data_IF_365201519900
#
_entry.id   IF_365201519900
#
_cell.length_a   1.000
_cell.length_b   1.000
_cell.length_c   1.000
_cell.angle_alpha   90.00
_cell.angle_beta   90.00
_cell.angle_gamma   90.00
#
_symmetry.space_group_name_H-M   'P 1'
#
loop_
_entity.id
_entity.type
_entity.pdbx_description
1 polymer ?
#
# COMPACT_ATOMS: atom_id res chain seq x y z
N UNK A 1 -14.01 -6.96 -0.48
CA UNK A 1 -14.63 -5.76 -0.16
C UNK A 1 -14.69 -5.09 -1.46
N UNK A 2 -16.07 -5.90 -1.79
CA UNK A 2 -16.87 -5.43 -3.14
C UNK A 2 -18.39 -5.07 -2.83
N UNK A 3 -18.72 -4.19 -1.54
CA UNK A 3 -19.91 -3.69 -1.04
C UNK A 3 -20.22 -2.03 -1.27
N UNK A 4 -20.62 -1.63 -1.98
CA UNK A 4 -20.79 -0.79 -1.96
C UNK A 4 -21.70 -0.10 -1.08
N UNK A 5 -22.37 -0.10 0.00
CA UNK A 5 -23.01 0.17 0.85
C UNK A 5 -22.31 0.80 1.99
N UNK A 6 -21.49 -0.30 2.07
CA UNK A 6 -20.49 -0.13 3.46
C UNK A 6 -19.41 0.83 3.52
N UNK A 7 -19.33 1.19 2.07
CA UNK A 7 -18.55 2.49 1.41
C UNK A 7 -19.30 3.72 2.16
N UNK A 8 -20.68 3.43 1.17
CA UNK A 8 -22.12 4.79 1.64
C UNK A 8 -22.18 4.96 3.10
N UNK A 9 -22.05 4.36 3.58
CA UNK A 9 -22.38 4.58 5.26
C UNK A 9 -21.13 5.30 5.89
N UNK A 10 -20.32 5.63 5.21
CA UNK A 10 -18.90 6.54 5.48
C UNK A 10 -18.95 7.89 5.35
N UNK A 11 -20.14 8.67 4.61
CA UNK A 11 -20.59 9.92 5.19
C UNK A 11 -20.07 11.01 4.06
N UNK A 12 -20.14 10.90 3.33
CA UNK A 12 -19.53 12.21 2.27
C UNK A 12 -19.68 12.16 0.45
N UNK A 13 -19.66 10.60 0.47
CA UNK A 13 -19.56 10.07 -1.18
C UNK A 13 -21.15 9.63 -1.80
N UNK A 14 -21.37 10.45 -2.81
CA UNK A 14 -22.92 10.02 -3.12
C UNK A 14 -22.69 8.15 -3.54
N UNK A 15 -24.21 8.06 -3.82
CA UNK A 15 -24.12 6.32 -3.54
C UNK A 15 -23.85 5.62 -4.47
N UNK A 16 -23.84 6.65 -6.08
CA UNK A 16 -23.20 6.16 -7.36
C UNK A 16 -21.82 6.00 -7.26
N UNK A 17 -21.19 7.14 -5.98
CA UNK A 17 -19.72 7.05 -6.17
C UNK A 17 -18.73 5.71 -5.43
N UNK A 18 -19.93 5.23 -4.34
CA UNK A 18 -19.49 4.28 -3.76
C UNK A 18 -19.68 2.91 -4.57
N UNK A 19 -21.11 3.02 -5.26
CA UNK A 19 -20.96 1.50 -6.11
C UNK A 19 -20.27 1.59 -7.60
N UNK A 20 -19.75 2.29 -8.22
CA UNK A 20 -18.42 2.91 -9.14
C UNK A 20 -17.20 2.28 -8.55
N UNK A 21 -17.27 2.97 -6.96
CA UNK A 21 -15.89 2.33 -6.95
C UNK A 21 -15.84 0.95 -6.30
N UNK A 22 -16.60 0.11 -6.02
CA UNK A 22 -16.84 -1.30 -5.76
C UNK A 22 -16.46 -2.04 -6.55
N UNK A 23 -17.20 -1.28 -7.88
CA UNK A 23 -16.94 -2.12 -9.74
C UNK A 23 -15.79 -1.79 -9.90
N UNK A 24 -15.13 -0.69 -9.67
CA UNK A 24 -13.87 -1.01 -10.01
C UNK A 24 -13.06 -1.67 -9.34
N UNK A 25 -13.20 -1.50 -7.88
CA UNK A 25 -12.64 -3.06 -7.30
C UNK A 25 -12.40 -4.02 -7.61
N UNK A 26 -14.04 -4.67 -8.22
CA UNK A 26 -14.23 -5.98 -9.01
C UNK A 26 -13.52 -5.96 -9.96
N UNK A 27 -13.19 -4.77 -10.96
CA UNK A 27 -13.33 -5.20 -12.30
C UNK A 27 -11.56 -5.79 -11.84
N UNK A 28 -10.91 -4.77 -11.14
CA UNK A 28 -9.42 -5.18 -10.61
C UNK A 28 -8.73 -6.37 -10.50
N UNK A 29 -10.04 -7.13 -9.34
CA UNK A 29 -10.13 -8.30 -8.62
C UNK A 29 -10.22 -9.17 -9.67
N UNK A 30 -11.17 -9.32 -10.41
CA UNK A 30 -11.52 -9.95 -11.23
C UNK A 30 -11.47 -10.39 -12.55
N UNK A 31 -10.94 -9.22 -13.10
CA UNK A 31 -10.69 -8.86 -14.77
C UNK A 31 -9.34 -8.24 -14.81
N UNK A 32 -8.45 -7.95 -13.87
CA UNK A 32 -7.31 -7.39 -13.65
C UNK A 32 -7.36 -5.86 -14.75
N UNK A 33 -8.66 -5.40 -14.59
CA UNK A 33 -8.95 -4.11 -15.60
C UNK A 33 -8.73 -2.40 -13.96
N UNK A 34 -7.27 -2.21 -14.80
CA UNK A 34 -7.16 -0.95 -13.70
C UNK A 34 -7.53 0.43 -14.08
N UNK A 35 -7.15 1.27 -13.89
CA UNK A 35 -7.79 2.76 -13.65
C UNK A 35 -7.72 3.54 -15.16
N UNK A 36 -6.43 3.30 -15.95
CA UNK A 36 -6.62 4.27 -17.85
C UNK A 36 -7.46 2.88 -18.02
N UNK A 37 -7.57 1.88 -17.83
CA UNK A 37 -8.29 1.12 -18.96
C UNK A 37 -10.31 0.58 -18.24
N UNK A 38 -10.45 1.28 -17.38
CA UNK A 38 -11.77 1.15 -16.47
C UNK A 38 -12.47 2.67 -17.20
N UNK A 39 -11.64 3.53 -16.80
CA UNK A 39 -11.81 5.02 -17.29
C UNK A 39 -12.13 4.99 -18.92
N UNK A 40 -11.74 3.62 -19.82
CA UNK A 40 -12.27 4.00 -21.40
C UNK A 40 -13.48 3.34 -21.21
N UNK A 41 -13.77 2.15 -20.50
CA UNK A 41 -15.14 1.20 -20.73
C UNK A 41 -16.32 1.83 -21.24
N UNK A 42 -16.78 1.46 -21.96
CA UNK A 42 -18.63 1.62 -22.46
C UNK A 42 -19.69 0.74 -21.33
N UNK A 43 -20.57 1.87 -21.63
CA UNK A 43 -21.77 1.08 -20.05
C UNK A 43 -22.19 -0.46 -21.27
N UNK A 44 -22.72 0.01 -22.68
CA UNK A 44 -23.10 -0.86 -23.58
C UNK A 44 -22.38 -1.69 -24.06
N UNK A 45 -20.78 -1.51 -23.92
CA UNK A 45 -20.16 -2.71 -24.16
C UNK A 45 -20.10 -3.83 -22.52
N UNK A 46 -19.61 -3.01 -21.40
CA UNK A 46 -19.75 -3.67 -20.08
C UNK A 46 -21.11 -4.62 -20.03
N UNK A 47 -22.45 -4.14 -20.07
CA UNK A 47 -23.37 -5.08 -20.59
C UNK A 47 -23.62 -6.15 -21.01
N UNK A 48 -22.70 -6.24 -22.32
CA UNK A 48 -22.60 -7.61 -22.89
C UNK A 48 -21.93 -9.03 -22.05
N UNK A 49 -21.33 -8.61 -21.22
CA UNK A 49 -20.22 -9.45 -19.98
C UNK A 49 -18.86 -9.62 -20.70
N UNK A 50 -18.49 -9.06 -21.50
CA UNK A 50 -17.67 -9.75 -22.20
C UNK A 50 -16.90 -7.75 -22.96
N UNK A 51 -15.75 -7.88 -22.54
CA UNK A 51 -15.38 -5.98 -23.10
C UNK A 51 -13.90 -6.37 -23.57
N UNK A 52 -13.63 -5.86 -24.84
CA UNK A 52 -12.27 -6.02 -25.68
C UNK A 52 -11.30 -4.85 -25.17
N UNK A 53 -10.39 -5.30 -24.41
CA UNK A 53 -8.67 -4.01 -24.03
C UNK A 53 -7.98 -3.81 -25.29
N UNK A 54 -8.06 -2.60 -25.41
CA UNK A 54 -6.71 -2.56 -26.47
C UNK A 54 -5.27 -2.20 -25.61
N UNK A 55 -4.26 -2.81 -25.79
CA UNK A 55 -3.05 -2.86 -25.37
C UNK A 55 -2.37 -1.44 -26.18
N UNK A 56 -1.02 -1.15 -25.25
CA UNK A 56 -0.41 0.04 -25.56
C UNK A 56 -0.13 -0.24 -27.26
N UNK A 57 0.00 -1.45 -27.91
CA UNK A 57 1.06 -1.78 -29.34
C UNK A 57 -0.67 -2.25 -29.88
N UNK A 58 -1.62 -1.79 -29.59
CA UNK A 58 -3.15 -1.34 -30.48
C UNK A 58 -3.42 -3.15 -30.40
N UNK A 59 -2.83 -4.21 -29.83
CA UNK A 59 -3.83 -5.49 -30.02
C UNK A 59 -5.04 -5.56 -28.92
N UNK A 60 -6.15 -6.06 -29.55
CA UNK A 60 -7.47 -6.51 -28.48
C UNK A 60 -6.94 -8.13 -27.99
N UNK A 61 -7.73 -7.62 -26.98
CA UNK A 61 -7.51 -8.71 -25.92
C UNK A 61 -8.93 -8.83 -25.18
N UNK A 62 -10.00 -9.95 -25.73
CA UNK A 62 -11.37 -10.15 -24.94
C UNK A 62 -11.18 -10.52 -22.86
N UNK A 63 -12.32 -10.04 -22.72
CA UNK A 63 -11.82 -10.18 -21.01
C UNK A 63 -13.49 -10.40 -20.86
N UNK A 64 -13.38 -11.42 -20.15
CA UNK A 64 -15.07 -11.60 -19.84
C UNK A 64 -15.12 -11.21 -18.05
N UNK A 65 -16.49 -11.14 -18.00
CA UNK A 65 -17.01 -10.26 -16.67
C UNK A 65 -17.37 -11.33 -15.70
N UNK A 66 -17.18 -11.52 -14.51
CA UNK A 66 -17.60 -12.43 -13.59
C UNK A 66 -18.97 -11.92 -13.00
N UNK A 67 -20.12 -12.90 -12.64
CA UNK A 67 -21.68 -12.43 -12.19
C UNK A 67 -21.36 -11.19 -11.93
N UNK A 68 -20.62 -11.26 -10.59
CA UNK A 68 -20.26 -10.57 -9.54
C UNK A 68 -20.18 -8.96 -10.02
N UNK A 69 -18.97 -8.58 -11.24
CA UNK A 69 -18.94 -7.63 -11.66
C UNK A 69 -20.17 -6.83 -12.61
N UNK A 70 -20.92 -7.82 -13.33
CA UNK A 70 -22.39 -7.78 -13.96
C UNK A 70 -22.91 -7.40 -12.98
N UNK A 71 -23.39 -7.52 -11.67
CA UNK A 71 -24.38 -7.34 -10.69
C UNK A 71 -23.98 -5.85 -10.48
N UNK A 72 -22.32 -5.67 -9.93
CA UNK A 72 -22.45 -3.90 -9.94
C UNK A 72 -21.98 -3.02 -11.30
N UNK A 73 -21.93 -3.55 -12.43
CA UNK A 73 -22.69 -2.67 -13.21
C UNK A 73 -24.01 -2.47 -13.52
N UNK A 74 -25.11 -3.64 -13.30
CA UNK A 74 -26.40 -3.39 -13.24
C UNK A 74 -26.83 -2.29 -12.25
N UNK A 75 -26.38 -2.22 -10.97
CA UNK A 75 -25.96 -1.26 -9.93
C UNK A 75 -26.06 0.17 -10.07
N UNK A 76 -24.50 0.15 -10.94
CA UNK A 76 -24.51 1.46 -11.36
C UNK A 76 -25.26 2.05 -12.36
N UNK A 77 -25.71 1.16 -13.28
CA UNK A 77 -26.71 1.47 -14.48
C UNK A 77 -27.86 1.93 -13.90
N UNK A 78 -28.62 1.46 -12.85
CA UNK A 78 -30.03 1.81 -12.29
C UNK A 78 -29.54 3.61 -11.06
N UNK A 79 -28.50 3.61 -10.93
CA UNK A 79 -27.78 5.01 -10.32
C UNK A 79 -27.61 6.20 -10.76
N UNK A 80 -27.52 5.94 -12.60
CA UNK A 80 -27.06 6.83 -13.41
C UNK A 80 -28.13 8.48 -13.53
N UNK A 81 -27.34 9.50 -14.06
CA UNK A 81 -28.55 10.55 -14.23
C UNK A 81 -29.02 9.81 -15.63
N UNK A 82 -29.75 10.36 -15.87
CA UNK A 82 -30.63 9.80 -17.59
C UNK A 82 -30.02 10.69 -18.71
N UNK A 83 -29.65 11.69 -18.58
CA UNK A 83 -28.26 12.11 -19.61
C UNK A 83 -27.01 12.12 -19.26
N UNK A 84 -26.69 10.87 -18.74
CA UNK A 84 -25.59 10.15 -18.55
C UNK A 84 -24.57 9.93 -20.25
N UNK A 85 -23.58 10.55 -20.46
CA UNK A 85 -22.83 10.11 -21.33
C UNK A 85 -22.36 8.46 -21.56
N UNK A 86 -21.69 7.97 -22.35
CA UNK A 86 -21.90 6.66 -23.06
C UNK A 86 -20.92 5.69 -21.93
N UNK A 87 -20.02 6.10 -20.89
CA UNK A 87 -18.90 6.03 -20.20
C UNK A 87 -19.50 4.99 -19.19
N UNK A 88 -18.70 4.24 -18.62
CA UNK A 88 -19.50 2.92 -17.55
C UNK A 88 -19.19 3.58 -16.33
N UNK A 89 -17.80 4.68 -16.15
CA UNK A 89 -18.07 5.41 -14.89
C UNK A 89 -18.22 7.01 -15.07
N UNK A 90 -19.21 7.43 -14.36
CA UNK A 90 -19.70 8.88 -14.92
C UNK A 90 -19.73 9.61 -13.63
N UNK A 91 -19.98 11.01 -13.68
CA UNK A 91 -19.64 11.52 -12.17
C UNK A 91 -21.42 11.77 -12.23
N UNK A 92 -21.94 12.62 -11.10
CA UNK A 92 -23.22 12.76 -10.74
C UNK A 92 -23.60 13.90 -11.58
N UNK A 93 -23.24 14.21 -12.56
CA UNK A 93 -23.74 15.19 -13.95
C UNK A 93 -23.42 14.51 -14.97
N UNK A 94 -23.70 13.10 -14.77
CA UNK A 94 -23.76 12.16 -16.23
C UNK A 94 -22.06 11.98 -16.99
N UNK A 95 -21.28 13.20 -16.48
CA UNK A 95 -19.92 13.40 -17.76
C UNK A 95 -18.34 12.28 -17.45
N UNK A 96 -18.37 11.16 -18.17
CA UNK A 96 -16.61 10.95 -18.30
C UNK A 96 -16.09 11.43 -16.61
N UNK A 97 -16.23 10.33 -15.93
CA UNK A 97 -15.11 10.15 -14.29
C UNK A 97 -13.56 9.65 -14.93
N UNK A 98 -12.84 10.53 -14.10
CA UNK A 98 -11.60 11.11 -14.07
C UNK A 98 -10.97 9.51 -13.01
N UNK A 99 -10.22 8.57 -14.05
CA UNK A 99 -9.42 7.88 -13.04
C UNK A 99 -8.49 8.59 -11.50
N UNK A 100 -8.28 9.87 -11.67
CA UNK A 100 -8.01 9.56 -10.69
C UNK A 100 -8.78 9.99 -9.36
N UNK A 101 -10.05 10.14 -9.57
CA UNK A 101 -10.75 10.30 -8.76
C UNK A 101 -11.38 9.04 -7.70
N UNK A 102 -10.79 8.01 -8.46
CA UNK A 102 -11.38 6.70 -7.75
C UNK A 102 -9.88 6.56 -6.37
N UNK A 103 -8.13 6.79 -7.04
CA UNK A 103 -7.47 7.10 -6.06
C UNK A 103 -7.81 7.77 -4.85
N UNK A 104 -8.27 8.89 -5.17
CA UNK A 104 -8.73 10.00 -4.30
C UNK A 104 -9.45 9.23 -3.33
N UNK A 105 -10.51 9.07 -3.52
CA UNK A 105 -11.34 7.58 -2.95
C UNK A 105 -10.67 6.69 -2.38
N UNK A 106 -10.43 5.26 -2.92
CA UNK A 106 -9.33 4.52 -2.41
C UNK A 106 -8.23 4.89 -0.95
N UNK A 107 -7.48 5.72 -1.22
CA UNK A 107 -6.71 6.36 -0.25
C UNK A 107 -7.22 6.98 0.80
N UNK A 108 -8.58 7.27 0.72
CA UNK A 108 -9.55 8.01 1.50
C UNK A 108 -10.01 6.43 2.33
N UNK A 109 -10.20 5.57 1.60
CA UNK A 109 -10.94 4.23 2.06
C UNK A 109 -9.62 3.68 3.04
N UNK A 110 -8.65 3.40 2.22
CA UNK A 110 -7.11 3.10 2.83
C UNK A 110 -7.42 3.75 3.98
N UNK A 111 -7.26 4.97 4.13
CA UNK A 111 -6.79 6.03 5.44
C UNK A 111 -7.27 5.09 6.54
N UNK A 112 -8.92 5.28 6.65
CA UNK A 112 -9.88 4.81 7.83
C UNK A 112 -9.65 3.24 7.66
N UNK A 113 -9.26 2.44 7.26
CA UNK A 113 -9.27 0.69 7.57
C UNK A 113 -7.88 0.65 7.48
N UNK A 114 -6.72 1.37 7.64
CA UNK A 114 -5.13 1.09 7.79
C UNK A 114 -4.95 0.28 6.41
N UNK A 115 -5.21 0.95 5.53
CA UNK A 115 -4.34 0.16 4.11
C UNK A 115 -4.02 1.54 3.90
N UNK A 116 -2.63 1.32 3.01
CA UNK A 116 -1.96 2.74 2.01
C UNK A 116 -2.95 2.29 0.91
N UNK A 117 -3.81 3.13 0.87
CA UNK A 117 -4.79 3.34 -0.18
C UNK A 117 -4.09 3.81 -1.61
N UNK A 118 -3.12 3.76 -1.65
CA UNK A 118 -1.89 4.08 -2.76
C UNK A 118 -1.73 2.79 -3.79
N UNK A 119 -1.71 1.94 -2.98
CA UNK A 119 -1.57 0.20 -3.45
C UNK A 119 -2.48 -0.90 -3.65
N UNK A 120 -3.79 -0.10 -3.60
CA UNK A 120 -4.92 -1.21 -3.44
C UNK A 120 -5.41 -1.74 -4.81
N UNK A 121 -5.36 -0.90 -5.95
CA UNK A 121 -5.19 -2.01 -7.18
C UNK A 121 -3.99 -3.24 -7.30
N UNK A 122 -3.22 -2.88 -7.00
CA UNK A 122 -2.06 -3.43 -7.30
C UNK A 122 -1.78 -4.53 -6.43
N UNK A 123 -2.45 -4.49 -5.36
CA UNK A 123 -2.79 -5.63 -4.39
C UNK A 123 -4.13 -6.55 -4.83
N UNK A 124 -5.33 -5.62 -5.06
CA UNK A 124 -6.25 -6.47 -6.18
C UNK A 124 -5.85 -7.26 -7.10
N UNK A 125 -4.60 -6.99 -8.13
CA UNK A 125 -3.84 -7.44 -9.12
C UNK A 125 -2.92 -9.02 -8.29
N UNK A 126 -2.48 -8.87 -7.59
CA UNK A 126 -2.01 -9.86 -6.74
C UNK A 126 -2.57 -10.67 -6.23
N UNK A 127 -4.00 -10.41 -5.46
CA UNK A 127 -4.98 -11.31 -5.32
C UNK A 127 -5.22 -11.86 -6.64
N UNK A 128 -5.86 -11.14 -7.80
CA UNK A 128 -6.21 -12.26 -9.01
C UNK A 128 -5.25 -12.98 -9.22
N UNK A 129 -3.69 -12.77 -9.46
CA UNK A 129 -2.51 -13.59 -9.81
C UNK A 129 -2.35 -14.80 -9.11
N UNK A 130 -2.66 -14.44 -7.99
CA UNK A 130 -2.86 -15.83 -6.71
C UNK A 130 -3.22 -16.57 -6.89
N UNK A 131 -4.54 -17.24 -7.99
CA UNK A 131 -5.25 -17.91 -8.09
C UNK A 131 -5.23 -18.71 -8.98
N UNK A 132 -3.89 -18.39 -9.88
CA UNK A 132 -3.68 -19.48 -10.96
C UNK A 132 -1.99 -19.79 -10.43
N UNK A 133 -1.46 -19.75 -9.35
CA UNK A 133 -0.47 -20.83 -8.70
C UNK A 133 -0.16 -21.92 -9.38
N UNK A 134 -1.64 -22.86 -9.18
CA UNK A 134 -1.27 -24.16 -9.31
C UNK A 134 -1.90 -24.82 -10.33
N UNK A 135 -2.71 -23.59 -11.18
CA UNK A 135 -2.85 -24.29 -12.64
C UNK A 135 -2.35 -24.34 -14.03
N UNK A 136 -2.35 -25.54 -14.67
CA UNK A 136 -1.76 -26.16 -15.66
C UNK A 136 -1.65 -26.02 -16.80
N UNK A 137 -3.04 -25.24 -17.26
CA UNK A 137 -3.02 -23.98 -18.66
C UNK A 137 -2.36 -23.09 -18.53
N UNK A 138 -1.08 -23.41 -18.52
CA UNK A 138 0.20 -22.97 -18.81
C UNK A 138 0.15 -20.83 -19.46
N UNK A 139 -0.26 -21.20 -20.54
CA UNK A 139 -0.62 -20.29 -21.70
C UNK A 139 -1.91 -19.48 -21.20
N UNK A 140 -2.91 -20.27 -21.24
CA UNK A 140 -4.43 -19.11 -20.20
C UNK A 140 -3.55 -18.64 -19.15
N UNK A 141 -3.02 -19.45 -17.87
CA UNK A 141 -2.31 -18.08 -16.93
C UNK A 141 -1.74 -17.43 -17.62
N UNK A 142 -0.65 -17.66 -18.15
CA UNK A 142 0.02 -16.35 -18.76
C UNK A 142 -0.72 -15.54 -19.22
N UNK A 143 -1.82 -15.49 -19.94
CA UNK A 143 -2.80 -14.79 -20.90
C UNK A 143 -3.23 -13.68 -20.14
N UNK A 144 -4.03 -14.83 -19.01
CA UNK A 144 -4.60 -13.58 -17.94
C UNK A 144 -3.82 -12.72 -17.19
N UNK A 145 -2.44 -13.34 -16.90
CA UNK A 145 -1.69 -12.61 -16.18
C UNK A 145 -0.46 -11.32 -16.72
N UNK A 146 -0.19 -10.50 -16.09
CA UNK A 146 0.58 -9.27 -17.00
C UNK A 146 2.23 -9.30 -16.44
N UNK A 147 1.89 -10.21 -15.05
CA UNK A 147 3.79 -10.70 -14.75
C UNK A 147 4.03 -11.97 -14.32
N UNK A 148 4.77 -12.37 -15.69
CA UNK A 148 5.19 -13.57 -15.81
C UNK A 148 6.23 -13.65 -14.48
N UNK A 149 5.31 -14.77 -13.61
CA UNK A 149 6.12 -15.48 -12.76
C UNK A 149 7.81 -16.07 -14.00
N UNK A 150 8.87 -14.91 -13.88
CA UNK A 150 9.52 -15.80 -14.49
C UNK A 150 10.35 -17.47 -14.57
N UNK A 151 10.00 -18.00 -13.05
CA UNK A 151 10.01 -19.37 -13.30
C UNK A 151 9.14 -20.63 -13.68
N UNK A 152 7.59 -19.95 -13.93
CA UNK A 152 7.16 -20.74 -14.59
C UNK A 152 6.82 -20.70 -16.12
N UNK A 153 6.73 -19.49 -16.35
CA UNK A 153 6.48 -19.63 -17.76
C UNK A 153 7.70 -18.99 -18.99
N UNK A 154 8.61 -19.31 -18.30
CA UNK A 154 10.22 -18.78 -19.01
C UNK A 154 10.25 -20.08 -20.31
N UNK A 155 9.38 -20.96 -20.68
CA UNK A 155 9.83 -21.96 -21.67
C UNK A 155 8.22 -21.63 -22.50
N UNK A 156 7.75 -21.10 -22.36
CA UNK A 156 6.68 -20.67 -23.66
C UNK A 156 6.31 -19.57 -24.24
N UNK A 157 6.07 -20.31 -25.51
CA UNK A 157 6.76 -18.65 -26.54
C UNK A 157 5.16 -18.23 -26.61
N UNK A 158 6.06 -17.23 -27.24
CA UNK A 158 5.09 -15.75 -27.45
C UNK A 158 2.94 -15.56 -27.93
N UNK A 159 3.68 -17.08 -28.98
CA UNK A 159 2.55 -17.21 -30.09
C UNK A 159 1.28 -18.01 -29.36
N UNK A 160 1.93 -19.11 -28.43
CA UNK A 160 1.18 -19.72 -27.77
C UNK A 160 0.33 -19.09 -26.23
N UNK A 161 1.08 -18.17 -25.74
CA UNK A 161 0.48 -16.94 -24.98
C UNK A 161 -0.72 -16.11 -25.80
N UNK A 162 -0.34 -15.56 -27.03
CA UNK A 162 -1.42 -15.04 -28.12
C UNK A 162 -2.79 -15.97 -28.40
N UNK A 163 -2.48 -17.41 -28.85
CA UNK A 163 -3.19 -17.83 -29.03
C UNK A 163 -4.49 -18.18 -27.90
N UNK A 164 -4.00 -18.25 -26.68
CA UNK A 164 -5.02 -18.78 -25.90
C UNK A 164 -5.47 -17.71 -25.18
N UNK A 165 -4.86 -16.44 -25.17
CA UNK A 165 -5.43 -15.12 -25.07
C UNK A 165 -6.42 -14.83 -26.07
N UNK A 166 -6.76 -15.29 -27.05
CA UNK A 166 -7.58 -15.12 -28.22
C UNK A 166 -8.55 -16.38 -28.05
N UNK A 167 -8.42 -17.28 -27.25
CA UNK A 167 -9.36 -18.66 -26.72
C UNK A 167 -10.44 -18.71 -25.56
N UNK A 168 -11.88 -17.67 -26.15
CA UNK A 168 -12.88 -17.19 -24.60
C UNK A 168 -13.04 -18.41 -23.82
N UNK A 169 -12.98 -19.77 -24.59
CA UNK A 169 -14.11 -20.80 -24.16
C UNK A 169 -12.96 -21.20 -22.98
N UNK A 170 -11.41 -21.39 -23.25
CA UNK A 170 -10.02 -21.68 -22.86
C UNK A 170 -10.01 -20.67 -21.75
N UNK A 171 -10.18 -19.68 -21.81
CA UNK A 171 -10.00 -18.66 -20.64
C UNK A 171 -11.62 -18.76 -19.42
N UNK A 172 -12.64 -18.58 -19.97
CA UNK A 172 -13.50 -18.81 -19.31
C UNK A 172 -13.53 -20.41 -18.30
N UNK A 173 -13.18 -21.10 -18.96
CA UNK A 173 -12.48 -22.78 -18.24
C UNK A 173 -12.05 -22.49 -16.99
N UNK A 174 -10.91 -21.66 -17.43
CA UNK A 174 -9.95 -21.17 -16.11
C UNK A 174 -10.24 -20.63 -14.85
N UNK A 175 -10.90 -19.46 -15.31
CA UNK A 175 -11.53 -18.22 -14.65
C UNK A 175 -12.33 -19.22 -13.52
N UNK A 176 -13.37 -20.35 -14.04
CA UNK A 176 -14.61 -21.05 -13.47
C UNK A 176 -13.75 -21.98 -12.64
N UNK A 177 -12.94 -22.77 -12.71
CA UNK A 177 -11.80 -23.52 -12.01
C UNK A 177 -11.18 -22.79 -10.83
N UNK A 178 -10.49 -21.78 -11.06
CA UNK A 178 -10.33 -21.17 -10.05
C UNK A 178 -10.29 -19.74 -9.32
N UNK A 179 -10.54 -19.13 -9.96
CA UNK A 179 -11.25 -17.53 -9.45
C UNK A 179 -12.64 -17.28 -8.28
N UNK A 180 -11.90 -17.60 -6.71
CA UNK A 180 -12.67 -17.85 -5.89
C UNK A 180 -14.18 -16.87 -5.47
N UNK A 181 -13.81 -15.51 -6.55
CA UNK A 181 -15.29 -14.90 -6.75
C UNK A 181 -16.57 -15.28 -7.44
N UNK A 182 -15.90 -16.39 -8.31
CA UNK A 182 -16.66 -17.07 -9.34
C UNK A 182 -17.75 -17.76 -8.35
N UNK A 183 -19.01 -17.75 -9.34
CA UNK A 183 -20.54 -18.24 -8.83
C UNK A 183 -21.60 -16.93 -8.57
N UNK A 184 -22.96 -17.15 -7.83
CA UNK A 184 -23.74 -16.10 -8.02
C UNK A 184 -22.98 -14.66 -7.35
N UNK A 185 -24.01 -13.70 -7.39
CA UNK A 185 -23.65 -12.89 -7.05
C UNK A 185 -23.94 -12.02 -5.47
N UNK A 186 -24.44 -12.78 -5.03
CA UNK A 186 -25.42 -13.09 -3.88
C UNK A 186 -24.62 -13.63 -2.68
N UNK A 187 -23.59 -14.70 -2.88
CA UNK A 187 -22.72 -15.23 -2.58
C UNK A 187 -21.67 -13.93 -2.03
N UNK A 188 -21.13 -13.08 -2.37
CA UNK A 188 -20.06 -12.05 -2.40
C UNK A 188 -20.89 -10.44 -2.06
N UNK A 189 -21.94 -10.46 -2.23
CA UNK A 189 -22.79 -9.19 -2.33
C UNK A 189 -23.50 -9.27 -0.86
N UNK A 190 -24.04 -8.73 -0.24
CA UNK A 190 -25.12 -8.22 0.85
C UNK A 190 -24.63 -9.17 2.18
N UNK A 191 -25.29 -9.55 3.19
CA UNK A 191 -24.61 -8.97 4.81
C UNK A 191 -23.86 -11.01 4.76
N UNK A 192 -23.85 -11.93 3.68
CA UNK A 192 -23.18 -13.40 3.65
C UNK A 192 -21.96 -12.91 3.36
N UNK A 193 -21.96 -11.95 2.23
CA UNK A 193 -20.98 -11.39 1.79
C UNK A 193 -19.82 -10.47 2.56
N UNK A 194 -20.43 -10.12 3.63
CA UNK A 194 -19.98 -9.33 4.30
C UNK A 194 -19.49 -10.21 5.71
N UNK A 195 -20.09 -10.82 6.29
CA UNK A 195 -19.67 -12.49 6.92
C UNK A 195 -18.41 -13.05 6.34
N UNK A 196 -18.58 -13.27 5.06
CA UNK A 196 -17.22 -14.35 4.34
C UNK A 196 -16.27 -13.13 4.17
N UNK A 197 -15.99 -11.98 3.70
CA UNK A 197 -15.22 -10.84 4.18
C UNK A 197 -14.68 -10.69 5.12
N UNK A 198 -14.99 -10.91 6.27
CA UNK A 198 -15.07 -10.55 7.40
C UNK A 198 -14.06 -11.81 7.99
N UNK A 199 -14.13 -13.28 7.82
CA UNK A 199 -13.55 -13.73 7.48
C UNK A 199 -12.23 -14.10 6.67
N UNK A 200 -12.82 -13.96 5.50
CA UNK A 200 -11.79 -13.95 4.66
C UNK A 200 -10.31 -12.33 4.36
N UNK A 201 -10.74 -11.30 5.66
CA UNK A 201 -9.52 -10.04 5.84
C UNK A 201 -8.51 -10.57 6.27
N UNK A 202 -8.26 -11.73 6.70
CA UNK A 202 -6.95 -12.29 7.58
C UNK A 202 -6.03 -12.38 5.98
N UNK A 203 -6.42 -12.43 4.43
CA UNK A 203 -6.08 -12.47 2.95
C UNK A 203 -5.64 -10.57 3.22
N UNK A 204 -5.99 -9.95 3.97
CA UNK A 204 -5.20 -8.14 3.83
C UNK A 204 -5.19 -7.79 5.08
N UNK A 205 -4.56 -8.37 6.01
CA UNK A 205 -3.87 -8.49 6.70
C UNK A 205 -2.02 -8.43 6.07
N UNK A 206 -1.12 -7.27 6.18
CA UNK A 206 -0.03 -7.75 6.33
C UNK A 206 0.88 -8.77 6.50
N UNK A 207 1.41 -10.02 5.79
CA UNK A 207 2.56 -10.57 7.09
C UNK A 207 3.18 -9.47 8.43
N UNK A 208 3.47 -10.06 9.00
CA UNK A 208 3.55 -9.48 11.03
C UNK A 208 4.39 -7.95 11.18
N UNK A 209 4.78 -7.54 9.93
CA UNK A 209 5.34 -6.22 10.62
C UNK A 209 4.86 -4.91 9.81
N UNK A 210 3.94 -4.70 8.47
CA UNK A 210 3.24 -3.49 8.39
C UNK A 210 1.58 -3.61 8.84
N UNK A 211 1.49 -3.84 9.87
CA UNK A 211 -0.07 -3.86 10.12
C UNK A 211 0.04 -2.24 10.60
N UNK A 212 -0.78 -1.50 9.69
CA UNK A 212 -1.34 -0.08 9.55
C UNK A 212 -2.52 0.29 10.28
N UNK A 213 -3.66 1.01 11.13
CA UNK A 213 -4.58 1.01 11.11
C UNK A 213 -5.65 0.08 12.09
N UNK A 214 -4.60 -0.81 12.92
CA UNK A 214 -5.33 -1.53 14.13
C UNK A 214 -5.42 -0.74 15.53
N UNK A 215 -4.69 0.08 15.43
CA UNK A 215 -4.58 1.15 16.62
C UNK A 215 -5.45 1.66 16.86
N UNK A 216 -6.15 1.40 17.84
CA UNK A 216 -7.33 2.21 18.84
C UNK A 216 -6.98 3.79 18.28
N UNK A 217 -5.96 4.53 18.38
CA UNK A 217 -5.69 5.90 18.71
C UNK A 217 -6.05 6.31 16.76
N UNK A 218 -6.09 5.84 15.85
CA UNK A 218 -6.16 5.80 14.28
C UNK A 218 -7.55 5.99 14.64
N UNK A 219 -8.31 5.69 15.10
CA UNK A 219 -10.16 5.67 14.89
C UNK A 219 -9.96 6.94 16.01
N UNK A 220 -10.25 6.85 17.50
CA UNK A 220 -10.76 8.02 18.20
C UNK A 220 -9.54 8.95 18.50
N UNK A 221 -8.78 9.09 17.95
CA UNK A 221 -7.58 10.13 18.23
C UNK A 221 -7.76 11.13 17.73
N UNK A 222 -7.97 12.36 17.79
CA UNK A 222 -8.69 13.43 17.02
C UNK A 222 -7.28 13.82 16.03
N UNK A 223 -6.26 13.99 16.53
CA UNK A 223 -4.34 14.44 15.81
C UNK A 223 -4.64 12.77 14.94
N UNK A 224 -4.69 11.82 15.24
CA UNK A 224 -4.51 11.00 14.45
C UNK A 224 -5.42 10.52 13.50
N UNK A 225 -6.52 10.97 13.31
CA UNK A 225 -7.66 11.22 12.34
C UNK A 225 -7.50 12.41 11.52
N UNK A 226 -6.94 13.23 12.08
CA UNK A 226 -6.59 14.54 10.93
C UNK A 226 -5.56 14.19 10.37
N UNK A 227 -4.35 13.48 10.86
CA UNK A 227 -3.02 12.93 10.36
C UNK A 227 -3.51 12.11 9.36
N UNK A 228 -4.00 10.91 9.32
CA UNK A 228 -4.63 9.84 8.80
C UNK A 228 -5.47 11.07 7.40
N UNK A 229 -6.32 11.89 7.50
CA UNK A 229 -7.23 12.27 6.34
C UNK A 229 -6.47 13.20 5.71
N UNK A 230 -5.61 13.73 6.42
CA UNK A 230 -4.50 14.82 5.69
C UNK A 230 -3.86 14.25 4.02
N UNK A 231 -4.42 15.48 2.77
CA UNK A 231 -3.93 14.99 1.61
C UNK A 231 -2.10 15.19 1.35
N UNK A 232 -1.73 14.15 0.99
CA UNK A 232 -0.31 14.79 0.96
C UNK A 232 -0.16 14.99 -0.79
N UNK A 233 -0.04 16.16 -1.08
CA UNK A 233 0.14 16.47 -2.41
C UNK A 233 2.00 16.11 -2.95
N UNK A 234 2.10 15.81 -4.03
CA UNK A 234 3.38 15.64 -5.07
C UNK A 234 4.26 16.22 -4.76
N UNK A 235 4.47 17.32 -4.48
CA UNK A 235 5.48 18.11 -4.15
C UNK A 235 5.29 19.03 -2.35
N UNK A 236 6.49 19.18 -1.99
CA UNK A 236 6.64 19.56 -0.95
C UNK A 236 6.02 18.95 0.26
N UNK A 237 6.44 17.78 -0.01
CA UNK A 237 5.92 16.60 0.87
C UNK A 237 7.00 16.09 2.00
N UNK A 238 8.55 16.88 1.75
CA UNK A 238 9.19 16.96 3.26
C UNK A 238 9.18 18.04 4.12
N UNK A 239 8.63 19.49 3.50
CA UNK A 239 8.49 20.78 4.19
C UNK A 239 7.37 20.16 4.78
N UNK A 240 6.23 19.84 4.01
CA UNK A 240 4.92 19.59 5.12
C UNK A 240 5.14 18.38 6.20
N UNK A 241 5.98 17.60 5.87
CA UNK A 241 5.90 16.31 6.86
C UNK A 241 6.50 16.80 8.19
N UNK A 242 7.47 17.31 7.86
CA UNK A 242 8.59 18.34 8.91
C UNK A 242 7.77 19.29 9.59
N UNK A 243 6.84 19.74 9.24
CA UNK A 243 5.98 20.76 9.86
C UNK A 243 4.63 20.22 10.55
N UNK A 244 4.33 19.05 9.99
CA UNK A 244 3.52 18.23 11.13
C UNK A 244 4.15 17.53 12.07
N UNK A 245 5.24 17.18 12.04
CA UNK A 245 5.92 16.49 13.04
C UNK A 245 6.47 17.28 14.11
N UNK A 246 7.22 18.73 13.81
CA UNK A 246 6.88 19.37 14.92
C UNK A 246 5.85 20.04 15.73
N UNK A 247 4.92 20.12 15.02
CA UNK A 247 3.45 19.93 15.82
C UNK A 247 3.11 18.78 16.84
N UNK A 248 3.12 18.04 15.88
CA UNK A 248 1.92 16.74 16.11
C UNK A 248 3.08 15.49 16.81
N UNK A 249 4.27 15.42 16.45
CA UNK A 249 4.71 14.23 16.51
C UNK A 249 5.32 13.76 17.97
N UNK A 250 5.35 14.93 18.91
CA UNK A 250 5.07 14.48 20.60
C UNK A 250 3.88 13.84 21.40
N UNK A 251 2.76 13.92 20.42
CA UNK A 251 1.34 13.35 20.82
C UNK A 251 1.07 12.23 20.16
N UNK A 252 1.85 11.92 19.00
CA UNK A 252 1.29 10.73 18.25
C UNK A 252 2.71 9.99 19.09
N UNK A 253 3.75 10.04 19.56
CA UNK A 253 5.08 9.64 20.63
C UNK A 253 4.30 8.80 21.66
N UNK A 254 3.27 9.91 22.71
CA UNK A 254 3.10 9.42 23.75
C UNK A 254 2.05 8.56 23.84
N UNK A 255 1.39 8.57 22.60
CA UNK A 255 0.17 7.80 22.08
C UNK A 255 0.70 6.21 22.06
N UNK A 256 1.76 6.33 21.67
CA UNK A 256 2.54 5.05 20.84
C UNK A 256 3.56 4.49 22.39
N UNK A 257 4.31 5.56 22.92
CA UNK A 257 4.63 4.89 24.69
C UNK A 257 3.43 4.08 25.41
N UNK A 258 2.21 4.75 24.95
CA UNK A 258 1.36 4.30 26.11
C UNK A 258 0.57 2.80 25.17
N UNK A 259 0.79 2.40 24.17
CA UNK A 259 0.52 1.53 23.66
C UNK A 259 -0.42 1.39 22.66
N UNK A 260 -1.27 2.89 22.30
CA UNK A 260 -2.23 3.18 21.78
C UNK A 260 -1.98 3.05 20.49
N UNK A 261 -0.88 3.20 19.67
CA UNK A 261 -0.56 3.39 18.67
C UNK A 261 0.98 2.55 18.07
N UNK A 262 1.33 2.03 16.98
CA UNK A 262 2.25 1.36 16.71
C UNK A 262 3.32 2.45 16.18
N UNK A 263 4.26 1.82 15.78
CA UNK A 263 5.53 2.95 14.92
C UNK A 263 5.42 2.32 13.00
N UNK A 264 4.35 1.35 13.03
CA UNK A 264 4.01 1.55 11.83
C UNK A 264 3.26 2.57 11.75
N UNK A 265 2.14 2.63 12.42
CA UNK A 265 0.71 3.63 12.47
C UNK A 265 1.85 4.78 12.03
N UNK A 266 2.88 5.58 12.91
CA UNK A 266 3.70 6.63 13.05
C UNK A 266 3.75 6.95 11.92
N UNK A 267 4.40 5.76 10.94
CA UNK A 267 5.10 5.79 9.72
C UNK A 267 3.80 6.16 8.22
N UNK A 268 3.27 5.94 8.83
CA UNK A 268 1.95 5.89 8.04
C UNK A 268 1.35 7.21 8.40
N UNK A 269 1.07 7.91 9.34
CA UNK A 269 0.48 8.61 9.97
C UNK A 269 1.30 10.48 8.68
N UNK A 270 2.89 9.99 9.04
CA UNK A 270 3.69 10.97 8.78
C UNK A 270 4.64 10.80 7.16
N UNK A 271 3.79 9.80 6.69
CA UNK A 271 4.22 9.38 5.05
C UNK A 271 5.72 9.05 5.22
N UNK A 272 6.33 8.77 6.17
CA UNK A 272 7.75 8.73 6.35
C UNK A 272 8.25 7.38 5.94
N UNK A 273 9.67 7.16 6.25
CA UNK A 273 10.24 5.94 6.18
C UNK A 273 10.30 5.81 7.53
N UNK A 274 10.22 4.24 7.92
CA UNK A 274 10.70 3.40 9.49
C UNK A 274 11.97 3.79 9.48
N UNK A 275 12.84 4.73 8.82
CA UNK A 275 14.12 5.29 9.81
C UNK A 275 14.24 6.58 10.31
N UNK A 276 13.17 7.20 9.37
CA UNK A 276 12.97 8.61 10.05
C UNK A 276 11.95 8.79 11.34
N UNK A 277 10.75 8.07 11.44
CA UNK A 277 10.16 7.93 12.75
C UNK A 277 11.02 7.47 13.73
N UNK A 278 12.25 6.16 13.29
CA UNK A 278 12.48 5.68 14.94
C UNK A 278 13.75 7.03 14.54
N UNK A 279 13.99 7.46 13.73
CA UNK A 279 14.98 8.68 13.96
C UNK A 279 14.23 9.78 15.41
N UNK A 280 12.90 10.27 14.61
CA UNK A 280 12.04 11.16 15.47
C UNK A 280 12.12 10.54 16.84
N UNK A 281 11.79 9.59 17.49
CA UNK A 281 11.47 8.30 18.29
C UNK A 281 12.79 8.89 19.59
N UNK A 282 13.78 8.26 18.94
CA UNK A 282 14.96 8.57 19.47
C UNK A 282 15.67 10.37 19.50
N UNK A 283 14.98 11.14 19.07
CA UNK A 283 15.20 12.38 19.06
C UNK A 283 14.45 12.64 20.43
N UNK A 284 13.00 12.73 20.39
CA UNK A 284 12.09 12.38 21.50
C UNK A 284 12.49 11.61 22.76
N UNK A 285 12.98 11.03 22.86
CA UNK A 285 13.31 10.30 24.04
C UNK A 285 14.69 11.18 24.64
N UNK A 286 15.81 11.24 23.70
CA UNK A 286 16.86 12.13 24.07
C UNK A 286 16.45 13.78 24.73
N UNK A 287 15.07 14.39 24.04
CA UNK A 287 14.64 15.83 24.32
C UNK A 287 14.28 15.71 26.00
N UNK A 288 13.39 14.47 26.61
CA UNK A 288 12.90 14.44 27.28
C UNK A 288 13.50 13.45 29.07
N UNK A 289 14.98 13.05 28.27
CA UNK A 289 16.01 12.36 29.14
C UNK A 289 16.41 13.79 30.25
N UNK A 290 16.40 13.23 31.66
CA UNK A 290 17.21 14.45 33.16
C UNK A 290 18.29 14.72 32.31
N UNK A 291 18.96 15.57 33.00
CA UNK A 291 20.05 16.48 32.90
C UNK A 291 21.25 14.95 33.25
N UNK A 292 21.28 14.10 34.01
CA UNK A 292 22.05 12.52 34.40
C UNK A 292 22.13 12.02 33.23
N UNK A 293 20.57 11.75 32.57
CA UNK A 293 20.49 10.64 31.65
C UNK A 293 21.38 11.22 30.43
N UNK A 294 21.61 12.32 30.20
CA UNK A 294 21.94 13.00 29.13
C UNK A 294 23.52 13.01 29.08
N UNK A 295 24.34 13.74 30.22
CA UNK A 295 25.40 13.13 30.71
C UNK A 295 26.02 12.06 30.44
N UNK A 296 25.22 11.10 30.73
CA UNK A 296 25.54 9.73 30.69
C UNK A 296 25.49 8.84 29.07
N UNK A 297 24.50 9.43 28.44
CA UNK A 297 24.65 9.02 26.85
C UNK A 297 25.35 9.79 26.66
N UNK A 298 26.26 11.48 26.66
CA UNK A 298 27.02 12.20 25.91
C UNK A 298 28.41 11.20 26.28
N UNK A 299 28.76 11.00 27.57
CA UNK A 299 30.15 10.18 27.80
C UNK A 299 30.34 8.71 27.15
N UNK A 300 28.49 7.89 26.67
CA UNK A 300 28.61 6.88 25.96
C UNK A 300 29.09 6.86 24.39
N UNK A 301 28.25 7.80 24.06
CA UNK A 301 28.17 8.35 22.55
C UNK A 301 30.03 8.58 22.47
N UNK A 302 30.74 9.26 23.44
CA UNK A 302 32.48 10.07 23.24
C UNK A 302 33.10 8.56 22.84
N UNK A 303 32.21 7.07 23.71
CA UNK A 303 32.98 6.11 23.59
C UNK A 303 33.01 5.24 22.70
N UNK A 304 31.57 5.72 21.84
CA UNK A 304 31.24 4.07 20.79
C UNK A 304 32.77 4.08 19.86
N UNK A 305 33.38 4.86 19.12
CA UNK A 305 33.88 4.82 18.12
C UNK A 305 35.59 4.16 18.53
N UNK A 306 35.87 4.41 20.12
CA UNK A 306 36.65 3.48 20.43
C UNK A 306 36.44 1.60 20.68
N UNK A 307 35.26 1.90 21.50
CA UNK A 307 34.92 0.36 21.12
C UNK A 307 34.61 -0.52 20.33
N UNK A 308 33.81 0.51 18.98
CA UNK A 308 34.18 -0.07 17.79
C UNK A 308 35.15 -0.34 17.23
N UNK A 309 36.26 0.21 17.24
CA UNK A 309 37.67 0.16 16.71
C UNK A 309 38.25 -1.24 17.40
N UNK A 310 38.51 -1.14 18.53
CA UNK A 310 38.58 -2.70 19.48
C UNK A 310 37.79 -3.75 19.26
N UNK A 311 37.14 -3.82 18.42
CA UNK A 311 36.17 -5.04 17.96
C UNK A 311 36.87 -6.02 17.10
N UNK A 312 36.28 -7.57 17.13
CA UNK A 312 36.80 -8.45 16.63
C UNK A 312 37.15 -8.24 14.99
N UNK A 313 38.25 -8.60 14.43
CA UNK A 313 38.00 -8.13 12.89
C UNK A 313 36.60 -9.10 12.23
N UNK A 314 36.18 -8.48 11.56
CA UNK A 314 35.34 -8.66 10.51
C UNK A 314 33.93 -8.45 11.49
N UNK A 315 33.57 -7.92 12.44
CA UNK A 315 32.58 -7.94 12.96
C UNK A 315 31.46 -6.48 12.21
N UNK A 316 30.45 -6.53 11.83
CA UNK A 316 29.78 -5.55 10.93
C UNK A 316 29.32 -4.50 12.20
N UNK A 317 28.64 -3.33 11.80
CA UNK A 317 27.86 -2.85 12.63
C UNK A 317 26.81 -3.13 13.46
N UNK A 318 26.25 -4.37 12.93
CA UNK A 318 24.58 -4.42 13.23
C UNK A 318 25.40 -5.53 14.47
N UNK A 319 26.35 -6.92 14.39
CA UNK A 319 26.58 -7.98 14.98
C UNK A 319 27.38 -6.42 16.54
N UNK A 320 28.36 -5.87 16.37
CA UNK A 320 28.75 -5.06 17.09
C UNK A 320 27.73 -4.14 18.14
N UNK A 321 26.59 -3.36 17.56
CA UNK A 321 25.53 -2.81 18.02
C UNK A 321 24.75 -4.22 19.02
N UNK A 322 24.65 -5.44 18.53
CA UNK A 322 23.57 -5.99 19.11
C UNK A 322 24.36 -6.35 20.40
N UNK A 323 26.09 -6.80 19.96
CA UNK A 323 26.81 -7.02 21.17
C UNK A 323 27.18 -6.36 22.50
N UNK A 324 27.13 -4.73 22.24
CA UNK A 324 27.19 -3.28 23.09
C UNK A 324 26.07 -3.47 23.64
N UNK A 325 25.06 -3.11 23.22
CA UNK A 325 23.29 -2.74 23.79
C UNK A 325 23.21 -3.86 24.92
N UNK A 326 23.31 -5.42 24.70
CA UNK A 326 23.57 -6.31 25.69
C UNK A 326 24.14 -6.17 26.91
N UNK A 327 25.26 -6.06 26.88
CA UNK A 327 26.57 -5.56 27.78
C UNK A 327 26.50 -4.07 28.56
N UNK A 328 26.08 -3.11 28.67
CA UNK A 328 25.78 -1.88 28.97
C UNK A 328 24.22 -1.52 28.88
N UNK A 329 23.47 -1.65 29.93
CA UNK A 329 21.99 -0.99 29.85
C UNK A 329 22.24 0.54 29.61
N UNK A 330 22.02 0.98 28.26
CA UNK A 330 22.06 2.21 28.02
C UNK A 330 20.86 3.23 28.92
N UNK A 331 21.80 4.12 28.94
CA UNK A 331 20.66 5.69 29.31
C UNK A 331 20.09 6.23 27.97
N UNK A 332 18.31 5.51 28.07
CA UNK A 332 17.79 6.05 26.94
C UNK A 332 17.94 5.30 25.19
N UNK A 333 17.68 4.17 25.29
CA UNK A 333 16.51 3.43 24.08
C UNK A 333 17.37 4.12 23.12
N UNK A 334 19.18 4.31 23.00
CA UNK A 334 19.76 4.97 21.81
C UNK A 334 19.69 4.21 20.66
N UNK A 335 19.22 4.77 19.58
CA UNK A 335 19.13 3.85 18.59
C UNK A 335 19.98 3.49 17.57
N UNK A 336 20.31 2.20 16.94
CA UNK A 336 21.00 1.69 16.04
C UNK A 336 21.60 2.81 15.06
N UNK A 337 20.42 3.48 14.71
CA UNK A 337 20.75 4.44 13.41
C UNK A 337 21.62 5.57 13.99
N UNK A 338 21.02 5.84 15.41
CA UNK A 338 22.42 6.95 16.10
C UNK A 338 23.74 6.49 16.16
N UNK A 339 24.10 5.32 16.35
CA UNK A 339 25.28 4.68 16.31
C UNK A 339 26.06 4.78 15.07
N UNK A 340 25.80 4.30 14.29
CA UNK A 340 25.76 4.15 12.78
C UNK A 340 26.53 5.22 12.15
N UNK A 341 25.66 6.47 12.62
CA UNK A 341 25.79 7.92 12.14
C UNK A 341 27.47 8.42 12.94
N UNK A 342 26.90 8.37 14.86
CA UNK A 342 28.14 8.34 15.54
C UNK A 342 29.77 7.97 14.71
N UNK A 343 29.33 6.41 14.24
CA UNK A 343 30.46 5.95 14.12
C UNK A 343 31.42 6.47 12.20
N UNK A 344 30.03 6.98 11.46
CA UNK A 344 30.76 7.59 10.25
C UNK A 344 31.13 9.01 10.53
N UNK A 345 30.44 9.67 11.50
CA UNK A 345 31.32 10.96 11.90
C UNK A 345 32.90 10.92 12.78
N UNK A 346 32.73 10.36 13.56
CA UNK A 346 33.91 9.51 14.17
C UNK A 346 35.19 8.63 13.05
N UNK A 347 34.86 8.87 11.32
CA UNK A 347 35.79 7.97 10.65
C UNK A 347 36.51 6.73 10.95
N UNK A 348 35.45 5.85 11.95
CA UNK A 348 35.35 4.21 12.79
C UNK A 348 35.19 3.44 11.49
N UNK A 349 34.14 3.67 10.70
CA UNK A 349 33.43 2.97 9.43
C UNK A 349 34.45 3.11 7.92
N UNK A 350 35.50 4.05 8.45
CA UNK A 350 36.40 4.16 6.89
C UNK A 350 35.26 5.17 6.01
N UNK A 351 35.95 5.53 4.76
CA UNK A 351 35.15 6.21 3.70
C UNK A 351 34.40 5.74 3.09
N UNK A 352 33.25 6.88 3.22
CA UNK A 352 31.72 6.20 2.95
C UNK A 352 31.75 5.52 1.15
N UNK A 353 31.40 4.43 1.01
CA UNK A 353 31.54 3.63 -0.56
C UNK A 353 30.82 4.27 -1.43
N UNK A 354 31.24 5.04 -2.17
CA UNK A 354 30.41 5.97 -3.85
C UNK A 354 29.48 4.98 -4.17
N UNK A 355 28.16 5.91 -3.96
CA UNK A 355 27.28 4.92 -4.45
C UNK A 355 27.19 4.97 -5.90
N UNK A 356 27.46 3.41 -6.13
CA UNK A 356 27.63 3.68 -7.99
C UNK A 356 26.22 4.60 -8.59
N UNK A 357 26.79 6.21 -9.64
CA UNK A 357 25.86 6.76 -9.83
C UNK A 357 24.76 5.92 -10.75
N UNK A 358 23.29 5.62 -10.42
CA UNK A 358 22.20 5.45 -10.46
C UNK A 358 21.49 6.68 -10.35
N UNK A 359 20.69 7.33 -11.52
CA UNK A 359 20.35 8.69 -11.39
C UNK A 359 19.25 9.00 -10.37
N UNK A 360 19.63 10.33 -9.71
CA UNK A 360 18.40 11.09 -9.03
C UNK A 360 18.34 10.42 -7.32
N UNK A 361 18.48 11.87 -7.00
CA UNK A 361 17.66 12.38 -5.72
C UNK A 361 18.55 11.55 -4.42
N UNK A 362 19.78 12.33 -4.06
CA UNK A 362 20.45 12.69 -3.12
C UNK A 362 20.05 13.63 -1.88
N UNK A 363 19.24 13.40 -1.19
CA UNK A 363 19.08 14.27 0.14
C UNK A 363 20.32 14.40 0.45
N UNK A 364 20.78 15.72 0.33
CA UNK A 364 21.87 16.37 1.55
C UNK A 364 21.05 17.05 2.83
N UNK A 365 20.85 16.62 3.29
CA UNK A 365 20.34 17.28 4.71
C UNK A 365 21.51 17.57 5.58
N UNK A 366 21.82 18.89 5.70
CA UNK A 366 23.07 19.49 6.26
C UNK A 366 22.56 19.28 7.37
N UNK A 367 23.28 18.74 8.66
CA UNK A 367 23.76 19.01 10.32
C UNK A 367 23.68 20.64 10.84
N UNK A 368 22.78 21.60 10.78
CA UNK A 368 23.19 22.91 11.23
C UNK A 368 22.35 21.76 12.72
N UNK A 369 23.34 22.11 13.82
CA UNK A 369 22.86 22.33 15.18
C UNK A 369 24.32 22.12 16.39
N UNK A 370 24.29 23.47 16.88
CA UNK A 370 25.75 23.33 17.37
C UNK A 370 25.80 22.25 18.34
#
# INVERSE_FOLDING_TARGET
MLQPETWAHHGRAALLMCVQAALFAALAACARIGHADAGRLLLDEALTGTVVLKTSRGRKRPVHLLPVVMELIMRCAGLRPDDAGPWLFVTSKGKKLHPQTFNRLFRSLGRRHGFRGIGLPERLFEFYDSFFEVEEERAAVAALRRRHSRARERDLSQRAIEAAALDEELLQRVLTRCHPLEGPPGRWLGARGVAAATKTMRLFTSARGDRVGTSQALRSDPICVMLADLGWERGGQVAMRNGLADQHFAHTEALRRAGRLSTADQRFLFHASLRWVRYRQAAAATAQASSSERSEMDRWIAGLPARFLARPRGETVDAFWKRVRTQAPLPGNLARVNVAGVLHRAGALGPRPRKPKTAANSSSFSALLC
#
